data_IF_801390720426
#
_entry.id   IF_801390720426
#
_cell.length_a   1.000
_cell.length_b   1.000
_cell.length_c   1.000
_cell.angle_alpha   90.00
_cell.angle_beta   90.00
_cell.angle_gamma   90.00
#
_symmetry.space_group_name_H-M   'P 1'
#
loop_
_entity.id
_entity.type
_entity.pdbx_description
1 polymer ?
#
# COMPACT_ATOMS: atom_id res chain seq x y z
N UNK A 1 -1.00 -19.84 -3.09
CA UNK A 1 0.52 -19.91 -3.85
C UNK A 1 0.73 -20.44 -5.15
N UNK A 2 1.28 -20.35 -6.42
CA UNK A 2 2.25 -20.87 -6.66
C UNK A 2 3.77 -21.18 -6.42
N UNK A 3 4.53 -22.61 -6.64
CA UNK A 3 5.65 -22.37 -5.97
C UNK A 3 6.97 -21.46 -6.21
N UNK A 4 7.00 -20.89 -7.32
CA UNK A 4 7.86 -19.26 -7.84
C UNK A 4 7.51 -18.00 -6.99
N UNK A 5 5.94 -17.81 -6.28
CA UNK A 5 5.10 -16.78 -5.66
C UNK A 5 5.92 -17.22 -4.62
N UNK A 6 5.63 -18.32 -3.98
CA UNK A 6 5.97 -18.52 -2.71
C UNK A 6 7.55 -18.68 -2.62
N UNK A 7 8.42 -18.67 -3.22
CA UNK A 7 10.03 -18.66 -3.32
C UNK A 7 9.97 -17.35 -3.49
N UNK A 8 9.80 -16.51 -3.92
CA UNK A 8 9.90 -15.03 -3.81
C UNK A 8 9.52 -14.06 -2.54
N UNK A 9 8.12 -14.55 -2.54
CA UNK A 9 7.98 -14.03 -1.03
C UNK A 9 8.83 -14.51 0.41
N UNK A 10 9.39 -15.92 0.10
CA UNK A 10 9.89 -16.10 1.77
C UNK A 10 11.59 -15.20 1.25
N UNK A 11 11.76 -14.79 0.19
CA UNK A 11 13.54 -14.19 0.25
C UNK A 11 12.80 -12.46 0.30
N UNK A 12 11.90 -12.47 -0.10
CA UNK A 12 11.15 -10.72 0.10
C UNK A 12 11.36 -10.64 1.74
N UNK A 13 10.75 -11.79 2.33
CA UNK A 13 10.84 -11.50 3.97
C UNK A 13 11.81 -11.69 4.42
N UNK A 14 12.82 -12.72 4.05
CA UNK A 14 14.30 -12.40 4.40
C UNK A 14 15.10 -10.87 4.34
N UNK A 15 15.05 -11.03 3.42
CA UNK A 15 15.53 -9.81 3.37
C UNK A 15 14.58 -8.09 3.60
N UNK A 16 13.25 -8.06 4.29
CA UNK A 16 13.33 -7.24 5.07
C UNK A 16 13.51 -7.74 6.86
N UNK A 17 14.01 -9.37 6.96
CA UNK A 17 13.81 -9.72 8.19
C UNK A 17 14.90 -8.99 9.44
N UNK A 18 14.61 -9.18 10.56
CA UNK A 18 15.36 -8.38 11.62
C UNK A 18 16.72 -9.74 11.73
N UNK A 19 16.33 -10.88 11.52
CA UNK A 19 18.07 -11.81 10.82
C UNK A 19 19.08 -11.45 10.46
N UNK A 20 19.94 -11.05 11.30
CA UNK A 20 21.24 -10.51 11.01
C UNK A 20 22.19 -11.29 10.75
N UNK A 21 21.63 -12.36 10.92
CA UNK A 21 22.82 -13.69 11.17
C UNK A 21 22.99 -14.43 9.16
N UNK A 22 24.64 -13.66 8.89
CA UNK A 22 24.64 -14.00 7.52
C UNK A 22 24.97 -15.59 7.06
N UNK A 23 25.11 -16.38 8.22
CA UNK A 23 24.69 -18.13 7.78
C UNK A 23 23.84 -18.58 7.91
N UNK A 24 22.71 -18.45 8.65
CA UNK A 24 21.42 -18.40 8.72
C UNK A 24 20.78 -17.64 7.74
N UNK A 25 20.68 -16.26 7.04
CA UNK A 25 20.44 -16.09 6.09
C UNK A 25 20.71 -16.86 4.82
N UNK A 26 22.43 -17.34 4.31
CA UNK A 26 22.80 -18.30 3.93
C UNK A 26 21.78 -19.75 3.72
N UNK A 27 22.07 -20.33 4.75
CA UNK A 27 21.07 -21.39 5.45
C UNK A 27 19.35 -21.55 4.37
N UNK A 28 18.77 -20.33 5.08
CA UNK A 28 17.54 -20.29 4.36
C UNK A 28 17.30 -19.52 2.67
N UNK A 29 18.14 -19.47 1.99
CA UNK A 29 18.30 -18.96 0.89
C UNK A 29 18.95 -20.33 -0.34
N UNK A 30 19.39 -21.24 0.68
CA UNK A 30 19.77 -22.38 0.05
C UNK A 30 18.79 -23.16 0.17
N UNK A 31 17.96 -23.80 1.60
CA UNK A 31 16.45 -23.85 1.32
C UNK A 31 15.67 -23.67 0.08
N UNK A 32 15.61 -22.48 0.11
CA UNK A 32 14.62 -21.89 -1.01
C UNK A 32 15.32 -21.99 -2.47
N UNK A 33 15.80 -22.39 -2.43
CA UNK A 33 16.57 -22.81 -4.16
C UNK A 33 16.50 -24.21 -4.45
N UNK A 34 16.83 -25.18 -2.76
CA UNK A 34 16.70 -26.28 -3.06
C UNK A 34 14.95 -27.13 -3.54
N UNK A 35 13.98 -25.59 -3.02
CA UNK A 35 12.57 -25.87 -3.18
C UNK A 35 12.37 -26.02 -1.56
N UNK A 36 12.98 -26.47 -0.87
CA UNK A 36 12.66 -26.51 0.76
C UNK A 36 11.89 -25.48 1.46
N UNK A 37 10.57 -25.25 0.47
CA UNK A 37 10.04 -23.44 1.31
C UNK A 37 9.60 -24.05 2.29
N UNK A 38 8.78 -24.41 3.14
CA UNK A 38 8.44 -24.68 4.09
C UNK A 38 9.79 -24.77 5.21
N UNK A 39 11.14 -25.17 4.97
CA UNK A 39 12.00 -25.56 6.15
C UNK A 39 12.74 -23.84 6.01
N UNK A 40 12.66 -23.10 4.74
CA UNK A 40 13.10 -22.25 4.64
C UNK A 40 12.13 -20.94 5.48
N UNK A 41 10.94 -21.42 5.47
CA UNK A 41 9.97 -20.47 6.44
C UNK A 41 9.80 -20.95 7.97
N UNK A 42 9.81 -21.89 7.98
CA UNK A 42 9.90 -22.58 9.22
C UNK A 42 11.56 -22.23 10.21
N UNK A 43 12.15 -22.01 9.35
CA UNK A 43 13.89 -21.66 9.86
C UNK A 43 13.92 -20.14 10.26
N UNK A 44 13.37 -19.60 9.07
CA UNK A 44 12.99 -18.00 9.62
C UNK A 44 12.38 -17.28 10.93
N UNK A 45 11.48 -18.14 10.90
CA UNK A 45 10.35 -17.90 11.86
C UNK A 45 11.01 -18.27 13.10
N UNK A 46 11.57 -19.53 13.15
CA UNK A 46 12.21 -20.12 14.66
C UNK A 46 13.15 -19.48 15.14
N UNK A 47 14.09 -18.58 13.77
CA UNK A 47 15.18 -17.60 14.23
C UNK A 47 14.17 -16.06 15.01
N UNK A 48 13.73 -15.83 14.39
CA UNK A 48 12.73 -14.71 14.81
C UNK A 48 12.59 -14.97 16.33
N UNK A 49 12.06 -16.00 16.52
CA UNK A 49 11.13 -16.43 17.76
C UNK A 49 12.40 -16.68 18.84
N UNK A 50 13.23 -17.54 18.76
CA UNK A 50 14.23 -17.59 19.35
C UNK A 50 15.46 -16.61 20.30
N UNK A 51 15.41 -15.89 18.92
CA UNK A 51 16.41 -14.60 19.82
C UNK A 51 15.23 -13.54 20.50
N UNK A 52 13.80 -13.56 20.01
CA UNK A 52 12.97 -12.57 20.07
C UNK A 52 12.99 -11.02 19.71
N UNK A 53 13.55 -11.84 18.38
CA UNK A 53 13.55 -10.29 17.41
C UNK A 53 12.30 -9.55 17.11
N UNK A 54 12.23 -8.10 17.76
CA UNK A 54 11.10 -7.96 17.17
C UNK A 54 10.89 -7.29 16.24
N UNK A 55 9.52 -7.43 15.74
CA UNK A 55 8.89 -7.66 14.35
C UNK A 55 7.85 -6.64 14.41
N UNK A 56 7.88 -5.70 13.36
CA UNK A 56 7.02 -4.79 13.54
C UNK A 56 5.40 -5.39 12.62
N UNK A 57 4.71 -4.83 12.85
CA UNK A 57 3.00 -5.42 12.51
C UNK A 57 2.99 -5.90 10.52
N UNK A 58 3.02 -5.04 10.22
CA UNK A 58 3.65 -5.32 8.63
C UNK A 58 4.37 -6.91 8.43
N UNK A 59 5.11 -6.70 8.87
CA UNK A 59 6.47 -7.85 8.88
C UNK A 59 5.81 -8.94 9.32
N UNK A 60 5.00 -9.11 10.23
CA UNK A 60 3.86 -10.27 10.81
C UNK A 60 2.41 -10.49 10.33
N UNK A 61 2.27 -9.76 9.47
CA UNK A 61 0.99 -9.78 8.62
C UNK A 61 1.78 -10.39 7.23
N UNK A 62 3.08 -10.29 6.64
CA UNK A 62 3.61 -10.68 5.47
C UNK A 62 3.88 -11.84 5.88
N UNK A 63 4.29 -12.78 7.25
CA UNK A 63 4.51 -13.78 7.61
C UNK A 63 3.29 -14.50 7.30
N UNK A 64 1.98 -13.96 7.98
CA UNK A 64 0.73 -14.59 8.61
C UNK A 64 0.21 -15.00 7.51
N UNK A 65 0.28 -14.51 6.34
CA UNK A 65 -0.26 -14.30 4.43
C UNK A 65 0.57 -15.64 3.96
N UNK A 66 1.71 -15.64 4.22
CA UNK A 66 2.27 -17.32 3.57
C UNK A 66 2.70 -18.20 4.35
N UNK A 67 2.23 -18.11 5.57
CA UNK A 67 2.14 -19.20 6.78
C UNK A 67 0.86 -19.84 6.55
N UNK A 68 -0.32 -19.04 6.14
CA UNK A 68 -1.21 -19.60 5.60
C UNK A 68 -1.21 -20.92 3.89
N UNK A 69 -0.30 -19.90 3.18
CA UNK A 69 -0.05 -20.80 2.13
C UNK A 69 0.43 -22.09 2.00
N UNK A 70 1.83 -21.71 3.14
CA UNK A 70 2.53 -22.96 3.67
C UNK A 70 1.73 -23.66 4.65
N UNK A 71 0.65 -23.67 5.35
CA UNK A 71 -0.31 -24.49 6.63
C UNK A 71 1.05 -24.81 7.71
N UNK A 72 1.44 -23.25 8.22
CA UNK A 72 2.59 -22.74 8.71
C UNK A 72 1.57 -21.92 10.17
N UNK A 73 0.68 -21.52 10.09
CA UNK A 73 -0.02 -20.94 11.18
C UNK A 73 0.52 -20.95 12.52
N UNK A 74 1.04 -22.36 13.02
CA UNK A 74 1.32 -22.33 13.98
C UNK A 74 2.27 -21.70 15.08
N UNK A 75 3.24 -20.97 13.74
CA UNK A 75 4.38 -19.53 14.26
C UNK A 75 3.66 -18.45 14.22
N UNK A 76 2.44 -17.94 13.33
CA UNK A 76 2.12 -16.59 13.92
C UNK A 76 1.92 -16.71 14.92
N UNK A 77 0.89 -17.47 16.09
CA UNK A 77 0.64 -17.26 17.28
C UNK A 77 1.63 -17.01 18.05
N UNK A 78 2.85 -17.53 17.92
CA UNK A 78 4.45 -17.82 18.36
C UNK A 78 4.85 -15.96 18.37
N UNK A 79 5.14 -15.92 17.24
CA UNK A 79 5.41 -14.31 16.87
C UNK A 79 4.79 -13.08 17.48
N UNK A 80 3.39 -13.37 17.54
CA UNK A 80 2.66 -12.26 18.39
C UNK A 80 3.12 -11.71 19.42
N UNK A 81 3.76 -12.11 20.16
CA UNK A 81 4.40 -11.17 21.54
C UNK A 81 5.61 -10.39 21.18
N UNK A 82 6.04 -10.76 19.79
CA UNK A 82 7.44 -10.06 19.49
C UNK A 82 6.76 -8.78 18.24
N UNK A 83 5.29 -8.98 18.05
CA UNK A 83 5.15 -7.39 17.24
C UNK A 83 5.23 -6.22 18.13
N UNK A 84 5.75 -4.96 17.40
CA UNK A 84 6.19 -4.08 18.35
C UNK A 84 5.62 -2.94 16.77
N UNK A 85 4.74 -2.00 17.95
CA UNK A 85 4.60 -1.15 16.30
C UNK A 85 5.54 -0.19 16.19
N UNK A 86 6.21 -0.12 15.25
CA UNK A 86 7.06 1.02 14.24
C UNK A 86 6.95 2.31 15.50
N UNK A 87 8.13 3.53 15.92
CA UNK A 87 7.96 4.59 16.25
C UNK A 87 7.49 5.42 15.30
N UNK A 88 7.73 5.40 14.35
CA UNK A 88 7.41 6.38 12.51
C UNK A 88 5.87 5.91 12.61
N UNK A 89 5.14 4.67 12.65
CA UNK A 89 3.93 4.29 12.29
C UNK A 89 2.82 4.79 13.43
N UNK A 90 3.57 4.67 14.64
CA UNK A 90 2.57 5.58 15.69
C UNK A 90 2.08 7.07 15.68
N UNK A 91 3.60 7.38 15.15
CA UNK A 91 3.54 8.82 15.00
C UNK A 91 2.38 9.36 13.89
N UNK A 92 2.44 8.37 12.84
CA UNK A 92 2.01 8.89 11.64
C UNK A 92 0.25 8.26 11.51
N UNK A 93 0.34 7.18 12.55
CA UNK A 93 -1.19 6.46 12.90
C UNK A 93 -1.76 7.98 13.52
N UNK A 94 -1.54 8.70 14.39
CA UNK A 94 -1.72 9.79 14.79
C UNK A 94 -2.35 10.73 14.02
N UNK A 95 -2.22 10.96 12.60
CA UNK A 95 -2.87 11.71 11.58
C UNK A 95 -4.46 11.19 10.95
N UNK A 96 -4.74 10.21 11.56
CA UNK A 96 -5.51 9.15 11.26
C UNK A 96 -6.79 9.28 12.39
N UNK A 97 -6.49 9.84 13.51
CA UNK A 97 -6.95 9.62 14.95
C UNK A 97 -7.65 10.53 15.03
N UNK A 98 -9.02 10.98 14.33
CA UNK A 98 -10.12 11.82 14.28
C UNK A 98 -11.44 10.90 14.58
N UNK A 99 -12.64 11.58 15.37
CA UNK A 99 -13.52 10.99 16.51
C UNK A 99 -14.40 10.89 15.24
N UNK A 100 -14.23 11.80 13.89
CA UNK A 100 -15.68 12.47 12.86
C UNK A 100 -15.40 11.83 11.75
N UNK A 101 -14.71 11.07 11.49
CA UNK A 101 -14.85 10.80 9.65
C UNK A 101 -14.36 11.67 8.89
N UNK A 102 -13.38 12.61 9.12
CA UNK A 102 -12.97 13.49 8.18
C UNK A 102 -12.56 12.63 7.11
N UNK A 103 -12.77 13.13 5.72
CA UNK A 103 -11.73 12.76 4.20
C UNK A 103 -10.42 12.60 4.19
N UNK A 104 -10.06 12.07 3.70
CA UNK A 104 -8.11 12.58 3.49
C UNK A 104 -8.09 12.49 1.77
N UNK A 105 -7.45 13.19 1.65
CA UNK A 105 -7.12 13.32 -0.55
C UNK A 105 -5.66 13.07 -0.31
N UNK A 106 -5.68 12.24 -1.79
CA UNK A 106 -4.28 11.65 -2.23
C UNK A 106 -4.22 12.41 -3.63
N UNK A 107 -3.03 13.71 -3.83
CA UNK A 107 -3.58 14.31 -4.93
C UNK A 107 -1.85 14.25 -5.65
N UNK A 108 -2.06 14.34 -7.32
CA UNK A 108 -0.95 14.57 -7.78
C UNK A 108 -1.41 15.77 -8.65
N UNK A 109 -0.30 16.82 -8.62
CA UNK A 109 -1.12 18.07 -9.51
C UNK A 109 -0.40 18.19 -10.62
N UNK A 110 -0.42 18.74 -11.40
CA UNK A 110 -0.33 19.03 -13.00
C UNK A 110 -0.60 18.15 -13.43
N UNK A 111 -1.34 17.27 -13.51
CA UNK A 111 -1.94 15.94 -14.16
C UNK A 111 -2.14 16.43 -15.61
N UNK A 112 -2.30 15.39 -16.46
CA UNK A 112 -3.01 15.95 -17.83
C UNK A 112 -3.45 14.57 -18.27
N UNK A 113 -4.04 14.93 -19.59
CA UNK A 113 -5.08 13.30 -20.14
C UNK A 113 -3.86 12.57 -20.42
N UNK A 114 -2.33 12.41 -20.98
CA UNK A 114 -1.77 11.73 -20.85
C UNK A 114 -1.31 10.72 -18.94
N UNK A 115 -1.27 11.38 -18.00
CA UNK A 115 -0.89 11.41 -16.57
C UNK A 115 -2.70 10.77 -16.71
N UNK A 116 -3.12 10.43 -16.70
CA UNK A 116 -4.56 9.78 -16.52
C UNK A 116 -4.35 8.31 -17.27
N UNK A 117 -3.49 8.63 -18.64
CA UNK A 117 -3.83 7.65 -19.36
C UNK A 117 -2.64 6.28 -18.54
N UNK A 118 -1.49 7.50 -18.15
CA UNK A 118 -0.43 6.49 -17.64
C UNK A 118 -1.13 5.79 -15.87
N UNK A 119 -1.63 6.03 -15.40
CA UNK A 119 -2.74 5.63 -14.41
C UNK A 119 -3.47 4.55 -14.83
N UNK A 120 -4.20 4.77 -15.76
CA UNK A 120 -5.23 3.60 -15.71
C UNK A 120 -4.26 2.48 -16.81
N UNK A 121 -3.48 2.66 -17.00
CA UNK A 121 -2.57 1.91 -17.35
C UNK A 121 -1.88 1.03 -16.49
N UNK A 122 -0.88 1.55 -15.23
CA UNK A 122 0.04 1.25 -14.27
C UNK A 122 -1.28 0.24 -13.39
N UNK A 123 -2.63 0.45 -13.34
CA UNK A 123 -3.27 -0.02 -12.61
C UNK A 123 -3.77 -1.63 -12.80
N UNK A 124 -4.29 -1.52 -14.28
CA UNK A 124 -4.08 -2.68 -14.69
C UNK A 124 -3.23 -4.04 -14.19
N UNK A 125 -1.89 -3.43 -14.54
CA UNK A 125 -1.02 -4.21 -14.26
C UNK A 125 -0.45 -4.23 -12.69
N UNK A 126 -1.20 -3.58 -12.18
CA UNK A 126 -0.78 -3.36 -10.41
C UNK A 126 -1.50 -4.71 -9.64
N UNK A 127 -0.86 -4.96 -8.34
CA UNK A 127 -1.81 -5.60 -7.35
C UNK A 127 -2.87 -5.36 -6.86
N UNK A 128 -3.26 -4.18 -6.95
CA UNK A 128 -3.98 -3.26 -6.45
C UNK A 128 -5.69 -3.30 -7.35
N UNK A 129 -6.64 -4.14 -5.87
CA UNK A 129 -7.62 -4.60 -6.66
C UNK A 129 -8.80 -2.84 -6.89
N UNK A 130 -8.79 -2.82 -8.41
CA UNK A 130 -9.73 -1.80 -8.71
C UNK A 130 -10.93 -2.02 -9.63
N UNK A 131 -12.14 -1.27 -9.15
CA UNK A 131 -13.25 -1.46 -10.43
C UNK A 131 -13.49 0.00 -10.78
N UNK A 132 -13.77 0.26 -11.84
CA UNK A 132 -14.38 1.62 -12.76
C UNK A 132 -15.90 0.61 -12.66
N UNK A 133 -16.90 2.73 -12.10
CA UNK A 133 -17.94 2.21 -12.27
C UNK A 133 -18.80 3.50 -13.03
N UNK A 134 -19.81 3.58 -13.54
CA UNK A 134 -20.45 4.98 -14.72
C UNK A 134 -21.50 4.31 -13.61
N UNK A 135 -21.93 5.72 -13.25
CA UNK A 135 -23.11 5.45 -12.33
C UNK A 135 -23.13 4.53 -11.24
N UNK A 136 -24.25 3.49 -11.24
CA UNK A 136 -24.05 2.58 -9.89
C UNK A 136 -23.64 1.11 -10.55
N UNK A 137 -22.89 1.44 -12.25
CA UNK A 137 -22.61 0.27 -12.85
C UNK A 137 -21.33 -0.65 -12.98
N UNK A 138 -20.99 -1.15 -12.10
CA UNK A 138 -19.41 -1.61 -12.64
C UNK A 138 -18.87 -2.12 -14.02
N UNK A 139 -18.15 -1.31 -14.63
CA UNK A 139 -17.32 -1.84 -15.42
C UNK A 139 -15.64 -1.85 -16.15
N UNK A 140 -15.56 -2.70 -17.07
CA UNK A 140 -14.14 -2.68 -17.34
C UNK A 140 -13.45 -1.35 -17.10
N UNK A 141 -11.96 -1.30 -16.91
CA UNK A 141 -10.95 0.10 -17.23
C UNK A 141 -11.35 0.52 -18.49
N UNK A 142 -11.48 1.75 -18.95
CA UNK A 142 -11.42 2.40 -20.09
C UNK A 142 -10.48 3.16 -20.17
N UNK A 143 -10.34 4.31 -21.65
CA UNK A 143 -9.47 5.03 -21.51
C UNK A 143 -9.89 6.22 -20.93
N UNK A 144 -8.68 6.84 -20.39
CA UNK A 144 -9.00 8.73 -20.06
C UNK A 144 -9.76 9.30 -20.58
N UNK A 145 -9.39 9.66 -22.14
CA UNK A 145 -10.03 9.79 -23.26
C UNK A 145 -11.56 9.41 -23.37
N UNK A 146 -12.26 8.50 -22.99
CA UNK A 146 -13.18 7.62 -22.88
C UNK A 146 -13.93 8.37 -21.61
N UNK A 147 -13.17 8.14 -20.72
CA UNK A 147 -13.83 9.07 -19.14
C UNK A 147 -14.53 10.33 -19.06
N UNK A 148 -13.69 11.31 -19.64
CA UNK A 148 -13.10 12.57 -19.66
C UNK A 148 -14.13 12.82 -20.88
N UNK A 149 -14.73 12.48 -21.96
CA UNK A 149 -15.35 12.51 -22.81
C UNK A 149 -16.93 12.01 -22.55
N UNK A 150 -16.64 12.00 -21.61
CA UNK A 150 -18.43 10.98 -21.13
C UNK A 150 -18.77 11.99 -19.88
N UNK A 151 -17.42 12.79 -19.10
CA UNK A 151 -17.89 13.50 -17.72
C UNK A 151 -18.89 14.13 -18.00
N UNK A 152 -19.74 14.52 -17.56
CA UNK A 152 -20.58 15.59 -17.38
C UNK A 152 -21.33 16.30 -16.27
N UNK A 153 -20.72 17.19 -15.36
CA UNK A 153 -21.37 17.76 -14.59
C UNK A 153 -23.05 17.75 -13.91
N UNK A 154 -23.64 16.95 -14.68
CA UNK A 154 -24.77 16.98 -14.59
C UNK A 154 -25.21 15.57 -14.70
N UNK A 155 -24.40 14.63 -14.82
CA UNK A 155 -25.05 13.39 -15.15
C UNK A 155 -24.29 12.35 -14.66
N UNK A 156 -24.35 11.54 -14.07
CA UNK A 156 -23.65 9.75 -13.93
C UNK A 156 -22.05 10.16 -13.87
N UNK A 157 -21.20 10.25 -13.11
CA UNK A 157 -19.87 10.46 -13.40
C UNK A 157 -19.19 9.17 -13.11
N UNK A 158 -17.90 9.17 -14.03
CA UNK A 158 -17.44 8.08 -13.77
C UNK A 158 -16.34 7.79 -12.58
N UNK A 159 -16.53 6.92 -11.26
CA UNK A 159 -15.69 6.64 -10.57
C UNK A 159 -15.30 5.27 -10.31
N UNK A 160 -13.60 5.81 -9.61
CA UNK A 160 -12.67 4.76 -9.79
C UNK A 160 -12.57 4.20 -8.11
N UNK A 161 -12.82 2.80 -8.08
CA UNK A 161 -12.38 2.21 -6.25
C UNK A 161 -11.45 1.70 -6.44
N UNK A 162 -10.57 2.22 -5.42
CA UNK A 162 -9.55 0.88 -5.07
C UNK A 162 -9.25 0.25 -3.93
N UNK A 163 -8.93 -1.02 -3.69
CA UNK A 163 -8.77 -1.32 -2.25
C UNK A 163 -7.41 -1.32 -2.19
N UNK A 164 -6.52 -0.42 -0.98
CA UNK A 164 -5.65 -0.72 -0.49
C UNK A 164 -5.24 -1.13 1.22
N UNK A 165 -5.18 -2.27 0.89
CA UNK A 165 -5.30 -3.16 2.41
C UNK A 165 -6.46 -3.46 2.89
N UNK A 166 -6.81 -2.70 3.50
CA UNK A 166 -8.02 -2.83 4.42
C UNK A 166 -9.31 -1.98 4.40
N UNK A 167 -7.98 -0.27 3.66
CA UNK A 167 -8.99 0.66 3.11
C UNK A 167 -9.18 0.39 1.82
N UNK A 168 -10.36 1.21 1.64
CA UNK A 168 -10.73 1.88 0.30
C UNK A 168 -11.07 2.88 0.05
N UNK A 169 -10.13 3.66 -0.98
CA UNK A 169 -10.36 5.17 -1.42
C UNK A 169 -10.71 4.94 -3.09
N UNK A 170 -11.61 6.09 -3.39
CA UNK A 170 -11.84 6.39 -4.21
C UNK A 170 -11.57 7.39 -5.07
N UNK A 171 -11.74 7.96 -6.64
CA UNK A 171 -11.11 8.53 -7.09
C UNK A 171 -12.36 9.06 -8.17
N UNK A 172 -12.74 10.59 -8.32
CA UNK A 172 -13.63 11.14 -9.30
C UNK A 172 -12.35 11.79 -10.34
N UNK A 173 -13.66 11.45 -11.65
CA UNK A 173 -12.35 11.96 -13.05
C UNK A 173 -13.45 13.56 -12.87
N UNK A 174 -13.28 14.62 -11.99
CA UNK A 174 -14.07 16.00 -12.11
C UNK A 174 -13.10 17.00 -13.25
N UNK A 175 -11.52 16.93 -12.73
CA UNK A 175 -10.58 17.28 -13.47
C UNK A 175 -9.62 17.02 -14.58
N UNK A 176 -9.50 17.05 -15.45
CA UNK A 176 -7.82 16.20 -16.16
C UNK A 176 -6.41 16.87 -15.56
N UNK A 177 -6.69 17.92 -14.63
CA UNK A 177 -5.45 18.89 -14.42
C UNK A 177 -5.02 18.31 -12.92
N UNK A 178 -5.99 17.26 -11.78
CA UNK A 178 -5.51 16.74 -10.75
C UNK A 178 -5.71 15.56 -11.07
N UNK A 179 -4.75 14.59 -10.35
CA UNK A 179 -5.52 13.20 -9.76
C UNK A 179 -5.76 13.29 -8.43
N UNK A 180 -7.07 12.93 -8.10
CA UNK A 180 -7.63 12.96 -6.54
C UNK A 180 -7.96 10.85 -6.12
N UNK A 181 -7.63 10.71 -4.87
CA UNK A 181 -7.91 9.65 -4.30
C UNK A 181 -8.56 10.18 -3.08
N UNK A 182 -10.13 9.96 -2.45
CA UNK A 182 -10.36 10.41 -1.10
C UNK A 182 -10.54 9.14 -0.60
N UNK A 183 -10.25 9.25 0.96
CA UNK A 183 -10.85 7.87 1.54
C UNK A 183 -10.98 9.08 3.18
N UNK A 184 -11.66 7.67 4.11
CA UNK A 184 -12.39 8.07 5.35
C UNK A 184 -11.05 8.11 6.15
N UNK A 185 -10.25 9.07 7.04
CA UNK A 185 -9.44 8.55 7.79
C UNK A 185 -9.53 7.71 8.71
N UNK A 186 -10.24 7.17 9.24
CA UNK A 186 -10.79 6.40 10.42
C UNK A 186 -10.47 4.86 9.49
N UNK A 187 -10.76 4.94 8.28
CA UNK A 187 -10.29 3.68 7.38
C UNK A 187 -8.89 3.23 8.05
N UNK A 188 -7.82 4.45 8.35
CA UNK A 188 -6.33 3.43 8.81
C UNK A 188 -6.31 3.47 10.05
N UNK A 189 -7.21 3.05 10.40
CA UNK A 189 -6.83 2.22 12.05
C UNK A 189 -5.66 1.76 12.59
N UNK A 190 -4.56 1.03 11.60
CA UNK A 190 -3.45 -0.24 12.08
C UNK A 190 -2.28 0.42 11.06
N UNK A 191 -1.25 -0.18 11.90
CA UNK A 191 0.18 0.20 11.29
C UNK A 191 0.25 -0.74 9.75
N UNK A 192 -0.81 -1.63 9.81
CA UNK A 192 -0.81 -2.23 8.64
C UNK A 192 -1.68 -1.32 7.66
N UNK A 193 -2.55 -0.66 7.17
CA UNK A 193 -3.92 -0.04 6.93
C UNK A 193 -2.31 1.13 6.36
N UNK A 194 -1.93 2.11 7.31
CA UNK A 194 -0.84 2.82 7.42
C UNK A 194 0.42 2.33 6.34
N UNK A 195 0.42 1.27 6.33
CA UNK A 195 1.63 0.91 5.36
C UNK A 195 1.23 0.79 3.72
N UNK A 196 0.06 0.01 3.85
CA UNK A 196 -0.48 -0.58 2.44
C UNK A 196 -0.73 1.57 1.61
N UNK A 197 -1.61 2.16 2.79
CA UNK A 197 -1.33 3.38 1.85
C UNK A 197 -0.22 4.44 1.65
N UNK A 198 0.62 4.01 2.55
CA UNK A 198 2.36 4.64 2.02
C UNK A 198 2.91 3.83 0.77
N UNK A 199 2.74 2.42 0.86
CA UNK A 199 3.34 2.00 -0.35
C UNK A 199 1.99 2.07 -1.77
N UNK A 200 0.86 2.19 -1.22
CA UNK A 200 0.45 3.03 -2.49
C UNK A 200 0.73 4.64 -3.26
N UNK A 201 0.85 5.08 -2.52
CA UNK A 201 1.82 6.47 -2.45
C UNK A 201 2.59 6.65 -3.14
N UNK A 202 3.59 5.82 -2.68
CA UNK A 202 5.07 5.62 -3.72
C UNK A 202 4.70 5.03 -4.53
N UNK A 203 3.99 3.78 -5.07
CA UNK A 203 3.45 3.47 -6.07
C UNK A 203 2.86 4.07 -7.68
N UNK A 204 2.24 5.30 -6.83
CA UNK A 204 1.73 6.40 -7.84
C UNK A 204 2.55 7.00 -7.86
N UNK A 205 3.75 7.75 -7.14
CA UNK A 205 4.39 8.81 -7.49
C UNK A 205 5.55 8.06 -8.92
N UNK A 206 5.89 6.59 -8.44
CA UNK A 206 6.83 6.12 -9.32
C UNK A 206 6.03 5.99 -10.66
N UNK A 207 4.62 5.63 -10.69
CA UNK A 207 4.04 5.66 -12.10
C UNK A 207 3.86 6.56 -13.03
N UNK A 208 3.35 7.47 -12.25
CA UNK A 208 2.97 8.58 -12.83
C UNK A 208 4.51 9.81 -12.81
N UNK A 209 5.46 9.43 -12.02
CA UNK A 209 6.33 10.20 -12.16
C UNK A 209 6.12 11.65 -11.76
N UNK A 210 5.59 11.75 -10.58
CA UNK A 210 5.08 12.93 -10.20
C UNK A 210 4.95 12.90 -8.46
N UNK A 211 5.48 14.10 -7.67
CA UNK A 211 4.91 14.37 -6.15
C UNK A 211 3.75 13.54 -6.01
N UNK A 212 3.40 12.86 -4.62
CA UNK A 212 2.36 12.57 -4.58
C UNK A 212 2.10 13.23 -2.65
N UNK A 213 1.13 13.85 -2.88
CA UNK A 213 0.82 14.40 -1.31
C UNK A 213 -0.71 14.01 -1.01
N UNK A 214 -0.45 14.15 0.53
CA UNK A 214 -1.72 13.45 1.79
C UNK A 214 -2.29 14.63 2.44
N UNK A 215 -3.09 14.99 2.12
CA UNK A 215 -4.00 16.47 2.58
C UNK A 215 -5.34 15.79 3.38
N UNK A 216 -5.43 16.77 4.62
CA UNK A 216 -6.45 16.51 5.82
C UNK A 216 -7.89 17.10 5.07
N UNK A 217 -8.07 17.86 3.98
CA UNK A 217 -9.74 17.58 2.77
C UNK A 217 -8.75 18.97 2.21
N UNK A 218 -8.78 18.85 1.08
CA UNK A 218 -8.54 19.39 -0.18
C UNK A 218 -8.75 20.78 0.42
N UNK A 219 -7.94 22.07 0.49
CA UNK A 219 -7.63 23.39 0.66
C UNK A 219 -8.28 23.75 -0.22
N UNK A 220 -9.22 24.79 -0.32
CA UNK A 220 -9.95 25.80 -1.04
C UNK A 220 -8.44 26.80 -1.21
N UNK A 221 -7.21 26.37 -2.04
CA UNK A 221 -6.12 27.36 -2.42
C UNK A 221 -5.05 26.37 -2.03
N UNK A 222 -3.82 26.75 -2.71
CA UNK A 222 -2.57 26.02 -2.95
C UNK A 222 -1.84 26.48 -1.34
N UNK A 223 -2.05 26.29 -0.59
CA UNK A 223 -1.11 26.58 0.52
C UNK A 223 -1.11 25.86 1.73
N UNK A 224 -2.03 25.01 2.01
CA UNK A 224 -1.89 23.91 3.26
C UNK A 224 -0.75 23.09 3.09
N UNK A 225 0.23 23.04 3.86
CA UNK A 225 1.09 21.94 3.70
C UNK A 225 0.63 20.54 3.92
N UNK A 226 1.59 19.31 3.20
CA UNK A 226 0.75 18.45 3.21
C UNK A 226 1.04 17.62 4.30
N UNK A 227 0.19 16.88 4.80
CA UNK A 227 0.50 15.62 6.33
C UNK A 227 1.61 14.92 5.89
N UNK A 228 1.48 14.14 4.50
CA UNK A 228 2.76 13.56 3.94
C UNK A 228 3.11 13.91 2.55
N UNK A 229 4.24 13.52 2.28
CA UNK A 229 4.71 14.19 0.57
C UNK A 229 5.29 12.46 0.75
N UNK A 230 5.35 12.30 -0.68
CA UNK A 230 6.01 11.14 -1.67
C UNK A 230 6.80 12.04 -2.41
N UNK A 231 8.10 12.39 -2.75
CA UNK A 231 9.11 12.77 -3.08
C UNK A 231 9.07 11.87 -4.80
N UNK A 232 8.94 12.65 -6.08
CA UNK A 232 9.43 11.77 -7.50
C UNK A 232 10.65 11.64 -7.70
N UNK A 233 11.40 10.43 -8.04
CA UNK A 233 12.22 10.05 -8.32
C UNK A 233 12.89 9.21 -7.02
N UNK A 234 13.12 9.96 -5.77
CA UNK A 234 13.05 8.94 -4.39
C UNK A 234 12.60 8.08 -3.74
N UNK A 235 11.13 8.55 -4.15
CA UNK A 235 10.13 7.35 -3.12
C UNK A 235 10.35 8.01 -2.08
N UNK A 236 11.08 9.05 -1.34
CA UNK A 236 11.48 9.16 -0.27
C UNK A 236 9.86 9.79 0.30
N UNK A 237 9.57 9.45 1.68
CA UNK A 237 8.26 9.76 2.28
C UNK A 237 8.69 10.65 3.51
N UNK A 238 8.05 12.04 3.23
CA UNK A 238 8.02 12.97 4.28
C UNK A 238 7.12 13.55 5.10
N UNK A 239 6.79 12.95 6.24
CA UNK A 239 5.62 13.60 7.06
C UNK A 239 5.64 14.88 7.71
N UNK A 240 4.82 15.77 7.50
CA UNK A 240 4.78 17.42 8.10
C UNK A 240 3.86 17.27 9.32
N UNK A 241 4.43 18.30 10.41
CA UNK A 241 3.37 18.80 11.61
C UNK A 241 1.72 18.77 10.99
N UNK A 242 0.77 18.14 11.34
CA UNK A 242 -0.43 18.90 11.34
C UNK A 242 -0.40 20.01 12.13
#
# INVERSE_FOLDING_TARGET
>A
MDIRSIRSAILELLDASPVNSVMVRGDIRESVAAGEVGLAFDTLCSWIYEDSLPISTSYHHKLATLADDLDMQHWIARLDELVREDSLNVGLLSLFRDELGSVRDIYVVDADLETWGRLLAALRESRWVCRLFHGQRSISLVSAATIFAGASPEADTYDLRITVGDAWIWCHFYSVNEVEFSFQAGQIASAFALEQLVEFMRWLSESLASDVKLTVEAPSGDAAPPLLLVERGSGELRAFPA
#
